data_IF_903334409363
#
_entry.id   IF_903334409363
#
_cell.length_a   1.000
_cell.length_b   1.000
_cell.length_c   1.000
_cell.angle_alpha   90.00
_cell.angle_beta   90.00
_cell.angle_gamma   90.00
#
_symmetry.space_group_name_H-M   'P 1'
#
loop_
_entity.id
_entity.type
_entity.pdbx_description
1 polymer ?
#
# COMPACT_ATOMS: atom_id res chain seq x y z
N UNK A 1 -5.88 11.66 26.96
CA UNK A 1 -6.04 11.93 25.71
C UNK A 1 -5.62 10.53 25.52
N UNK A 2 -6.18 9.76 24.70
CA UNK A 2 -5.56 8.34 23.99
C UNK A 2 -4.84 8.51 22.62
N UNK A 3 -3.46 8.47 22.75
CA UNK A 3 -3.33 8.74 21.27
C UNK A 3 -3.07 7.60 20.41
N UNK A 4 -4.38 7.36 19.75
CA UNK A 4 -4.31 6.07 19.14
C UNK A 4 -3.19 6.18 18.35
N UNK A 5 -2.23 5.26 18.63
CA UNK A 5 -1.13 4.77 18.03
C UNK A 5 -2.01 3.75 17.14
N UNK A 6 -2.33 4.44 15.63
CA UNK A 6 -2.88 3.91 14.62
C UNK A 6 -1.17 3.67 13.94
N UNK A 7 -0.72 2.31 14.32
CA UNK A 7 0.59 2.34 13.77
C UNK A 7 0.69 1.98 12.30
N UNK A 8 0.50 3.09 11.43
CA UNK A 8 0.82 3.01 10.13
C UNK A 8 2.29 2.18 9.40
N UNK A 9 1.63 1.52 8.97
CA UNK A 9 2.57 0.22 8.55
C UNK A 9 2.79 0.77 7.42
N UNK A 10 4.13 1.74 6.55
CA UNK A 10 4.45 2.06 5.51
C UNK A 10 5.72 0.79 4.74
N UNK A 11 5.30 0.23 3.89
CA UNK A 11 5.85 -0.57 2.85
C UNK A 11 6.36 -0.08 1.93
N UNK A 12 7.92 0.05 1.68
CA UNK A 12 8.56 0.89 0.19
C UNK A 12 8.57 -0.23 -0.73
N UNK A 13 7.85 0.27 -2.09
CA UNK A 13 7.91 0.21 -3.47
C UNK A 13 8.70 0.00 -4.03
N UNK A 14 9.88 1.25 -3.63
CA UNK A 14 10.70 2.15 -4.65
C UNK A 14 11.13 3.29 -3.75
N UNK A 15 12.42 4.31 -4.45
CA UNK A 15 13.01 5.56 -3.54
C UNK A 15 12.00 6.51 -3.55
N UNK A 16 10.61 6.92 -4.35
CA UNK A 16 9.91 7.58 -3.86
C UNK A 16 7.99 6.96 -3.86
N UNK A 17 8.29 5.85 -3.83
CA UNK A 17 6.44 5.31 -3.47
C UNK A 17 6.52 4.27 -2.32
N UNK A 18 5.93 4.61 -1.91
CA UNK A 18 5.25 3.21 -0.73
C UNK A 18 3.78 3.05 -0.34
N UNK A 19 3.70 1.82 0.03
CA UNK A 19 2.27 1.99 0.26
C UNK A 19 2.38 2.12 2.17
N UNK A 20 0.82 2.44 2.53
CA UNK A 20 0.88 2.62 3.43
C UNK A 20 -0.96 2.10 3.94
N UNK A 21 -0.24 0.66 5.06
CA UNK A 21 -1.73 -0.04 5.38
C UNK A 21 -2.23 0.51 6.75
N UNK A 22 -3.57 1.15 6.42
CA UNK A 22 -4.32 1.69 7.28
C UNK A 22 -5.88 0.90 7.43
N UNK A 23 -5.93 -0.20 8.85
CA UNK A 23 -6.58 -0.90 9.07
C UNK A 23 -7.68 -0.52 9.50
N UNK A 24 -8.07 0.67 9.89
CA UNK A 24 -9.08 1.44 10.54
C UNK A 24 -9.70 2.18 9.42
N UNK A 25 -9.09 2.42 8.59
CA UNK A 25 -9.68 2.72 7.18
C UNK A 25 -10.92 2.28 6.54
N UNK A 26 -11.61 2.68 5.55
CA UNK A 26 -12.52 2.27 4.44
C UNK A 26 -11.41 1.54 3.51
N UNK A 27 -10.36 2.28 3.62
CA UNK A 27 -9.26 1.73 2.45
C UNK A 27 -8.41 1.22 3.31
N UNK A 28 -7.84 -0.16 3.23
CA UNK A 28 -7.27 -0.67 4.61
C UNK A 28 -5.57 -0.82 3.68
N UNK A 29 -5.21 -0.16 2.03
CA UNK A 29 -4.35 -0.17 1.01
C UNK A 29 -4.49 1.19 0.85
N UNK A 30 -3.43 2.30 0.55
CA UNK A 30 -2.81 3.62 0.18
C UNK A 30 -1.67 3.46 -0.64
N UNK A 31 -1.66 3.81 -1.61
CA UNK A 31 -0.62 3.69 -2.51
C UNK A 31 -0.01 5.28 -2.05
N UNK A 32 1.42 5.98 -1.93
CA UNK A 32 1.95 7.52 -2.00
C UNK A 32 2.69 7.66 -2.64
N UNK A 33 2.80 8.90 -3.17
CA UNK A 33 4.09 9.21 -4.22
C UNK A 33 4.86 10.24 -2.71
N UNK A 34 5.82 10.02 -2.69
CA UNK A 34 6.89 11.28 -2.21
C UNK A 34 7.33 12.16 -3.41
N UNK A 35 7.37 13.38 -3.59
CA UNK A 35 7.83 14.50 -4.15
C UNK A 35 8.15 15.89 -3.75
N UNK A 36 9.19 15.85 -3.75
CA UNK A 36 10.54 17.25 -2.72
C UNK A 36 9.91 16.91 -1.42
N UNK A 37 8.65 18.03 -0.60
CA UNK A 37 8.66 17.97 0.53
C UNK A 37 7.11 18.11 0.68
N UNK A 38 6.60 16.98 -0.20
CA UNK A 38 4.75 16.57 0.35
C UNK A 38 4.89 15.16 -0.40
N UNK A 39 4.00 14.50 0.20
CA UNK A 39 3.29 12.97 -0.42
C UNK A 39 1.89 13.14 -0.84
N UNK A 40 1.87 12.38 -2.06
CA UNK A 40 0.50 12.49 -2.20
C UNK A 40 -0.01 11.52 -2.42
N UNK A 41 -1.25 10.96 -2.13
CA UNK A 41 -1.91 9.41 -2.70
C UNK A 41 -2.12 9.46 -4.05
N UNK A 42 -1.56 8.47 -4.60
CA UNK A 42 -1.52 7.67 -5.93
C UNK A 42 -2.22 6.66 -6.51
N UNK A 43 -2.90 5.96 -5.32
CA UNK A 43 -4.25 4.69 -4.88
C UNK A 43 -4.59 4.56 -4.26
N UNK A 44 -5.81 4.02 -3.41
CA UNK A 44 -6.32 3.68 -2.47
C UNK A 44 -6.96 2.66 -2.88
N UNK A 45 -7.03 1.43 -2.06
CA UNK A 45 -7.70 -0.14 -2.42
C UNK A 45 -8.08 -0.91 -1.35
N UNK A 46 -8.92 -1.15 -1.11
CA UNK A 46 -9.78 -1.84 -0.17
C UNK A 46 -9.12 -3.57 -0.39
N UNK A 47 -7.81 -3.65 -0.12
CA UNK A 47 -7.37 -5.11 -0.33
C UNK A 47 -8.03 -5.95 0.45
N UNK A 48 -8.64 -6.24 1.73
CA UNK A 48 -8.93 -7.30 2.29
C UNK A 48 -10.49 -7.79 1.33
N UNK A 49 -10.80 -6.35 0.93
CA UNK A 49 -11.86 -7.05 -0.12
C UNK A 49 -11.75 -7.49 -1.63
N UNK A 50 -10.88 -6.64 -1.87
CA UNK A 50 -10.40 -6.95 -3.10
C UNK A 50 -9.12 -7.32 -3.54
N UNK A 51 -8.60 -8.36 -3.14
CA UNK A 51 -6.98 -8.98 -2.67
C UNK A 51 -6.64 -9.31 -4.12
N UNK A 52 -7.56 -10.54 -4.96
CA UNK A 52 -7.94 -11.02 -6.43
C UNK A 52 -7.67 -10.27 -7.29
N UNK A 53 -7.81 -8.79 -7.35
CA UNK A 53 -7.31 -7.46 -8.07
C UNK A 53 -6.31 -6.61 -7.65
N UNK A 54 -5.45 -7.11 -6.65
CA UNK A 54 -4.28 -6.11 -6.22
C UNK A 54 -3.36 -6.28 -7.32
N UNK A 55 -2.81 -7.02 -7.87
CA UNK A 55 -1.88 -7.37 -9.08
C UNK A 55 -2.39 -6.20 -9.83
N UNK A 56 -3.64 -6.18 -10.30
CA UNK A 56 -3.51 -5.64 -11.83
C UNK A 56 -3.79 -4.15 -11.02
N UNK A 57 -4.39 -3.55 -10.18
CA UNK A 57 -4.45 -2.41 -8.99
C UNK A 57 -2.88 -2.28 -9.19
N UNK A 58 -1.80 -2.90 -8.76
CA UNK A 58 -0.13 -2.06 -8.64
C UNK A 58 0.51 -2.08 -9.99
N UNK A 59 0.07 -2.81 -10.77
CA UNK A 59 0.39 -3.24 -12.52
C UNK A 59 0.09 -1.54 -12.82
N UNK A 60 -0.97 -1.19 -12.69
CA UNK A 60 -1.88 0.35 -13.49
C UNK A 60 -1.03 1.52 -12.91
N UNK A 61 -0.06 1.23 -11.64
CA UNK A 61 0.50 2.11 -10.68
C UNK A 61 1.79 2.47 -11.17
N UNK A 62 2.86 0.87 -11.34
CA UNK A 62 3.44 0.66 -11.61
C UNK A 62 4.15 -0.60 -12.91
N UNK A 63 3.64 0.35 -13.94
CA UNK A 63 3.71 -0.82 -15.17
C UNK A 63 5.13 -1.63 -15.41
N UNK A 64 5.85 -0.85 -14.76
CA UNK A 64 7.57 -1.46 -14.83
C UNK A 64 7.60 -2.70 -13.37
N UNK A 65 6.80 -3.02 -12.78
CA UNK A 65 7.21 -4.18 -11.80
C UNK A 65 6.54 -5.45 -12.17
N UNK A 66 7.10 -5.99 -11.53
CA UNK A 66 7.37 -7.88 -12.15
C UNK A 66 6.21 -8.55 -11.24
N UNK A 67 6.16 -9.96 -11.77
CA UNK A 67 5.17 -10.32 -10.60
C UNK A 67 5.68 -10.97 -9.31
N UNK A 68 6.71 -11.24 -9.32
CA UNK A 68 7.73 -11.89 -8.34
C UNK A 68 7.37 -10.41 -6.98
N UNK A 69 7.52 -9.19 -7.52
CA UNK A 69 7.46 -8.33 -6.85
C UNK A 69 6.38 -7.95 -6.24
N UNK A 70 5.27 -7.90 -7.10
CA UNK A 70 3.83 -7.89 -6.54
C UNK A 70 3.46 -9.02 -5.67
N UNK A 71 3.99 -10.39 -5.95
CA UNK A 71 3.76 -11.43 -4.63
C UNK A 71 4.71 -11.02 -3.68
N UNK A 72 6.03 -10.59 -3.52
CA UNK A 72 6.51 -10.23 -2.27
C UNK A 72 5.69 -8.90 -1.59
N UNK A 73 5.31 -7.76 -2.49
CA UNK A 73 4.12 -7.01 -1.84
C UNK A 73 3.28 -7.83 -0.97
N UNK A 74 2.53 -8.36 -1.81
CA UNK A 74 1.20 -9.08 -1.34
C UNK A 74 1.80 -10.21 0.08
N UNK A 75 2.31 -10.44 0.46
CA UNK A 75 2.93 -11.02 1.55
C UNK A 75 3.44 -10.21 2.20
N UNK A 76 4.33 -8.77 2.03
CA UNK A 76 4.79 -7.83 3.27
C UNK A 76 3.46 -7.43 3.44
N UNK A 77 1.88 -7.38 2.75
CA UNK A 77 0.55 -6.73 3.08
C UNK A 77 -0.17 -7.98 4.49
N UNK A 78 0.02 -9.11 3.62
CA UNK A 78 -0.83 -10.02 4.44
C UNK A 78 0.00 -10.35 6.08
N UNK A 79 1.39 -9.81 6.32
CA UNK A 79 1.55 -10.08 7.36
C UNK A 79 0.89 -9.04 8.37
N UNK A 80 0.68 -7.83 7.92
CA UNK A 80 -0.04 -7.19 8.71
C UNK A 80 -1.77 -6.91 8.60
N UNK A 81 -2.20 -7.26 7.92
CA UNK A 81 -3.57 -7.64 7.45
C UNK A 81 -4.57 -8.97 7.88
N UNK A 82 -3.31 -10.19 8.41
CA UNK A 82 -4.23 -11.28 8.99
C UNK A 82 -4.90 -11.49 10.05
#
# INVERSE_FOLDING_TARGET
>A
MPTTNTDMTTIPVNADTYLVLRPEASYDLEVRRRHANTSYSIGKMNYKYHHDTFASFIFKIFPQINMLEIHDLQKAINQYLD
#
